data_IF_491537856367
#
_entry.id   IF_491537856367
#
_cell.length_a   1.000
_cell.length_b   1.000
_cell.length_c   1.000
_cell.angle_alpha   90.00
_cell.angle_beta   90.00
_cell.angle_gamma   90.00
#
_symmetry.space_group_name_H-M   'P 1'
#
loop_
_entity.id
_entity.type
_entity.pdbx_description
1 polymer ?
#
# COMPACT_ATOMS: atom_id res chain seq x y z
N UNK A 1 10.84 40.98 30.47
CA UNK A 1 10.10 40.18 29.42
C UNK A 1 10.22 38.82 29.04
N UNK A 2 9.15 38.49 29.44
CA UNK A 2 8.65 36.78 29.38
C UNK A 2 8.23 36.19 28.00
N UNK A 3 9.44 35.86 27.75
CA UNK A 3 8.71 34.63 26.40
C UNK A 3 7.60 33.71 26.69
N UNK A 4 6.59 33.89 26.53
CA UNK A 4 5.85 32.66 26.17
C UNK A 4 6.62 31.83 25.28
N UNK A 5 6.43 30.60 25.80
CA UNK A 5 6.15 29.65 25.00
C UNK A 5 5.31 29.06 24.14
N UNK A 6 4.51 29.53 23.29
CA UNK A 6 3.10 29.47 22.16
C UNK A 6 3.23 27.64 22.28
N UNK A 7 3.37 27.01 23.25
CA UNK A 7 2.66 25.10 22.73
C UNK A 7 1.96 25.18 21.77
N UNK A 8 1.45 25.08 20.38
CA UNK A 8 0.89 24.74 19.52
C UNK A 8 0.27 23.53 20.04
N UNK A 9 -0.91 23.26 20.20
CA UNK A 9 -1.34 21.52 20.34
C UNK A 9 -1.39 20.92 18.87
N UNK A 10 -0.51 19.92 18.64
CA UNK A 10 -0.23 19.17 17.68
C UNK A 10 -2.11 18.37 17.55
N UNK A 11 -2.64 18.87 16.57
CA UNK A 11 -3.84 18.42 16.34
C UNK A 11 -3.63 17.25 15.46
N UNK A 12 -3.95 15.93 15.58
CA UNK A 12 -4.01 14.89 14.92
C UNK A 12 -4.87 15.14 13.70
N UNK A 13 -4.59 15.44 12.10
CA UNK A 13 -5.41 15.13 11.60
C UNK A 13 -6.04 13.76 10.93
N UNK A 14 -7.17 13.99 10.10
CA UNK A 14 -7.73 13.17 9.31
C UNK A 14 -7.64 13.25 7.99
N UNK A 15 -7.12 12.21 7.49
CA UNK A 15 -6.66 12.11 6.07
C UNK A 15 -7.38 10.83 5.00
N UNK A 16 -7.90 11.48 4.14
CA UNK A 16 -9.05 10.76 3.81
C UNK A 16 -8.45 10.05 2.00
N UNK A 17 -8.36 9.30 1.56
CA UNK A 17 -8.47 8.59 0.49
C UNK A 17 -9.25 7.41 -0.13
N UNK A 18 -9.60 7.91 -1.32
CA UNK A 18 -10.27 7.01 -2.21
C UNK A 18 -9.55 5.85 -3.09
N UNK A 19 -9.87 4.78 -2.72
CA UNK A 19 -9.06 3.36 -3.89
C UNK A 19 -9.87 3.33 -4.76
N UNK A 20 -10.43 3.42 -5.64
CA UNK A 20 -10.83 2.56 -6.85
C UNK A 20 -9.95 1.48 -7.53
N UNK A 21 -10.34 0.11 -7.21
CA UNK A 21 -10.11 -0.82 -7.55
C UNK A 21 -10.60 -1.18 -9.27
N UNK A 22 -9.88 -1.46 -10.02
CA UNK A 22 -10.25 -1.11 -11.50
C UNK A 22 -9.44 -2.22 -12.13
N UNK A 23 -9.92 -2.58 -13.56
CA UNK A 23 -8.95 -3.18 -14.35
C UNK A 23 -8.33 -2.39 -15.26
N UNK A 24 -6.90 -2.47 -15.75
CA UNK A 24 -6.46 -1.60 -16.62
C UNK A 24 -5.24 -2.46 -17.00
N UNK A 25 -5.44 -2.23 -18.84
CA UNK A 25 -4.51 -2.58 -19.43
C UNK A 25 -2.85 -2.02 -19.31
N UNK A 26 -1.73 -2.93 -18.95
CA UNK A 26 -0.31 -2.51 -18.77
C UNK A 26 0.41 -3.07 -19.88
N UNK A 27 1.27 -2.72 -20.10
CA UNK A 27 2.01 -2.71 -20.96
C UNK A 27 4.14 -2.71 -20.48
N UNK A 28 4.19 -4.37 -20.52
CA UNK A 28 6.08 -3.92 -19.63
C UNK A 28 6.70 -4.86 -20.74
N UNK A 29 7.59 -4.53 -21.47
CA UNK A 29 8.51 -5.85 -21.86
C UNK A 29 7.76 -6.81 -22.99
N UNK A 30 7.60 -5.01 -23.81
CA UNK A 30 6.40 -5.46 -24.77
C UNK A 30 5.27 -6.41 -25.03
N UNK A 31 4.84 -7.17 -24.05
CA UNK A 31 3.50 -7.83 -23.17
C UNK A 31 2.59 -6.64 -23.16
N UNK A 32 1.56 -6.62 -23.47
CA UNK A 32 0.24 -5.49 -22.50
C UNK A 32 -0.89 -6.88 -21.68
N UNK A 33 -0.92 -6.31 -20.83
CA UNK A 33 -2.26 -7.60 -20.19
C UNK A 33 -3.26 -6.52 -19.18
N UNK A 34 -4.11 -6.72 -18.99
CA UNK A 34 -5.26 -6.35 -18.44
C UNK A 34 -4.82 -6.92 -16.99
N UNK A 35 -4.48 -5.91 -15.50
CA UNK A 35 -4.23 -6.16 -14.47
C UNK A 35 -5.03 -5.08 -13.48
N UNK A 36 -5.00 -5.84 -12.19
CA UNK A 36 -5.70 -5.07 -11.67
C UNK A 36 -4.69 -4.32 -10.98
N UNK A 37 -5.82 -2.72 -10.75
CA UNK A 37 -4.96 -1.61 -10.22
C UNK A 37 -5.62 -0.83 -9.04
N UNK A 38 -5.28 -0.11 -8.00
CA UNK A 38 -5.38 1.34 -7.60
C UNK A 38 -5.79 2.47 -8.23
N UNK A 39 -6.82 3.05 -8.57
CA UNK A 39 -7.32 4.38 -9.71
C UNK A 39 -6.27 4.12 -10.90
N UNK A 40 -5.98 3.23 -11.47
CA UNK A 40 -5.69 2.91 -12.69
C UNK A 40 -4.14 3.00 -12.58
N UNK A 41 -3.45 3.11 -11.56
CA UNK A 41 -2.01 3.26 -11.22
C UNK A 41 -1.32 1.80 -11.01
N UNK A 42 -0.24 1.59 -11.44
CA UNK A 42 0.99 0.77 -11.21
C UNK A 42 2.11 0.76 -11.27
N UNK A 43 3.01 1.00 -10.05
CA UNK A 43 2.21 0.65 -8.43
C UNK A 43 1.20 1.83 -8.09
N UNK A 44 0.37 1.48 -7.14
CA UNK A 44 -0.38 2.03 -6.54
C UNK A 44 -0.24 3.29 -6.17
N UNK A 45 -0.79 4.30 -5.50
CA UNK A 45 -1.08 5.61 -4.95
C UNK A 45 -0.43 4.93 -3.67
N UNK A 46 0.96 6.62 -3.57
CA UNK A 46 1.36 6.37 -2.00
C UNK A 46 0.12 7.00 -1.08
N UNK A 47 0.29 6.64 0.07
CA UNK A 47 -0.76 6.88 1.36
C UNK A 47 0.72 7.57 1.95
N UNK A 48 0.12 9.03 2.14
CA UNK A 48 1.20 9.68 3.24
C UNK A 48 0.43 10.10 4.54
N UNK A 49 0.77 10.18 5.61
CA UNK A 49 0.29 10.33 7.09
C UNK A 49 1.51 11.13 8.07
N UNK A 50 0.82 11.31 9.22
CA UNK A 50 1.97 11.95 9.72
C UNK A 50 1.81 10.57 11.23
N UNK A 51 2.75 10.25 12.32
CA UNK A 51 2.40 9.60 13.19
C UNK A 51 1.33 10.54 14.07
N UNK A 52 0.42 9.98 14.39
CA UNK A 52 -0.69 10.38 15.13
C UNK A 52 -1.89 10.57 14.53
N UNK A 53 -1.98 10.45 13.23
CA UNK A 53 -3.20 10.91 11.94
C UNK A 53 -3.33 9.41 12.11
N UNK A 54 -5.40 10.02 11.70
CA UNK A 54 -6.17 9.06 11.45
C UNK A 54 -6.55 8.83 9.81
N UNK A 55 -6.43 7.72 9.09
CA UNK A 55 -6.36 7.84 7.97
C UNK A 55 -8.13 7.29 7.62
N UNK A 56 -8.86 7.25 7.08
CA UNK A 56 -9.83 6.95 6.49
C UNK A 56 -9.95 6.47 4.78
N UNK A 57 -9.73 4.97 4.33
CA UNK A 57 -9.57 4.63 3.19
C UNK A 57 -10.45 4.01 2.45
N UNK A 58 -11.20 5.03 1.90
CA UNK A 58 -12.39 3.92 1.36
C UNK A 58 -12.06 3.47 -0.43
N UNK A 59 -12.24 1.95 0.09
CA UNK A 59 -12.27 0.79 -1.18
C UNK A 59 -13.17 0.52 -1.90
N UNK A 60 -13.38 0.76 -3.52
CA UNK A 60 -14.07 0.48 -4.16
C UNK A 60 -13.68 -0.34 -4.85
N UNK A 61 -14.75 -1.50 -5.12
CA UNK A 61 -14.34 -3.00 -6.04
C UNK A 61 -15.08 -2.39 -7.22
N UNK A 62 -14.46 -2.66 -8.26
CA UNK A 62 -14.70 -1.71 -9.73
C UNK A 62 -14.16 -3.09 -10.75
N UNK A 63 -13.18 -4.32 -10.14
CA UNK A 63 -13.01 -5.27 -10.47
C UNK A 63 -13.59 -6.48 -10.34
N UNK A 64 -13.71 -7.26 -11.62
CA UNK A 64 -14.07 -8.78 -11.12
C UNK A 64 -13.95 -9.31 -10.58
N UNK A 65 -12.75 -9.32 -9.49
CA UNK A 65 -11.65 -10.34 -8.29
C UNK A 65 -12.50 -9.64 -6.80
N UNK A 66 -12.73 -10.96 -6.17
CA UNK A 66 -13.18 -10.01 -4.82
C UNK A 66 -11.76 -9.82 -4.30
N UNK A 67 -11.92 -8.50 -3.44
CA UNK A 67 -11.02 -7.49 -3.12
C UNK A 67 -10.76 -7.48 -1.67
N UNK A 68 -9.58 -7.35 -0.89
CA UNK A 68 -9.08 -7.21 -0.02
C UNK A 68 -8.01 -6.02 0.10
N UNK A 69 -7.95 -5.10 1.33
CA UNK A 69 -6.55 -4.44 1.37
C UNK A 69 -5.72 -4.31 2.84
N UNK A 70 -4.42 -4.96 2.75
CA UNK A 70 -4.21 -4.78 4.31
C UNK A 70 -3.26 -3.46 4.23
N UNK A 71 -2.99 -3.10 4.81
CA UNK A 71 -1.85 -2.10 5.39
C UNK A 71 -0.24 -2.51 6.31
N UNK A 72 0.40 -3.23 5.63
CA UNK A 72 1.57 -4.13 6.07
C UNK A 72 2.64 -3.23 6.94
N UNK A 73 2.36 -3.45 8.16
CA UNK A 73 3.07 -3.48 9.28
C UNK A 73 2.37 -2.34 9.87
N UNK A 74 1.33 -1.66 9.77
CA UNK A 74 0.60 -0.93 10.72
C UNK A 74 0.20 -1.79 11.78
N UNK A 75 0.08 -1.33 12.69
CA UNK A 75 0.16 -1.89 14.37
C UNK A 75 -1.69 -2.43 14.38
N UNK A 76 -2.32 -1.63 14.21
CA UNK A 76 -3.71 -2.13 14.19
C UNK A 76 -4.05 -2.17 15.80
N UNK A 77 -3.75 -1.01 16.40
CA UNK A 77 -4.44 -1.67 18.20
C UNK A 77 -5.45 -1.78 17.98
N UNK A 78 -5.81 -3.27 18.26
CA UNK A 78 -7.43 -3.02 18.79
C UNK A 78 -8.65 -2.47 17.82
N UNK A 79 -7.76 -2.99 16.23
CA UNK A 79 -8.39 -2.06 15.30
C UNK A 79 -8.40 -3.80 14.27
N UNK A 80 -8.87 -4.57 14.52
CA UNK A 80 -8.67 -5.55 13.59
C UNK A 80 -9.66 -5.96 12.39
N UNK A 81 -10.49 -5.26 12.36
CA UNK A 81 -11.27 -5.01 11.46
C UNK A 81 -11.26 -4.45 10.50
N UNK A 82 -9.96 -3.68 10.84
CA UNK A 82 -9.48 -2.21 9.62
C UNK A 82 -7.94 -3.01 9.23
N UNK A 83 -7.74 -4.51 9.76
CA UNK A 83 -6.57 -4.81 8.97
C UNK A 83 -6.37 -5.64 7.65
N UNK A 84 -7.40 -6.33 7.16
CA UNK A 84 -7.23 -6.58 5.41
C UNK A 84 -7.48 -8.16 5.11
N UNK A 85 -6.91 -9.25 6.09
CA UNK A 85 -6.72 -10.60 5.50
C UNK A 85 -7.87 -10.73 5.24
N UNK A 86 -8.26 -11.52 3.68
CA UNK A 86 -9.73 -11.65 3.81
C UNK A 86 -9.79 -13.28 4.26
N UNK A 87 -11.12 -13.70 4.79
CA UNK A 87 -11.74 -14.74 5.78
C UNK A 87 -10.61 -15.13 7.00
N UNK A 88 -9.96 -14.02 7.38
CA UNK A 88 -9.24 -13.65 8.68
C UNK A 88 -10.18 -12.82 9.78
N UNK A 89 -9.86 -11.44 9.06
CA UNK A 89 -10.45 -9.79 10.00
C UNK A 89 -11.50 -9.63 9.52
N UNK A 90 -11.83 -10.06 8.28
CA UNK A 90 -12.89 -9.37 7.05
C UNK A 90 -13.48 -10.62 6.22
N UNK A 91 -15.02 -10.56 5.51
CA UNK A 91 -14.87 -11.07 4.45
C UNK A 91 -14.26 -10.45 3.27
N UNK A 92 -14.06 -10.71 2.09
CA UNK A 92 -13.43 -10.02 0.75
C UNK A 92 -15.11 -8.86 0.49
N UNK A 93 -14.52 -7.57 -0.39
CA UNK A 93 -15.36 -6.61 -0.94
C UNK A 93 -15.61 -7.26 -2.42
N UNK A 94 -16.64 -7.50 -2.49
CA UNK A 94 -17.28 -7.93 -3.86
C UNK A 94 -17.31 -7.16 -4.55
N UNK A 95 -17.16 -7.62 -5.99
CA UNK A 95 -17.45 -6.02 -6.89
C UNK A 95 -18.66 -5.67 -6.94
N UNK A 96 -18.24 -4.00 -6.67
CA UNK A 96 -19.82 -3.02 -6.80
C UNK A 96 -19.51 -2.49 -5.59
N UNK A 97 -19.14 -3.33 -4.44
CA UNK A 97 -19.16 -2.50 -3.41
C UNK A 97 -17.91 -1.51 -2.85
N UNK A 98 -18.10 -1.24 -1.65
CA UNK A 98 -17.18 -0.30 -0.95
C UNK A 98 -16.77 -1.10 0.49
N UNK A 99 -15.21 -0.94 1.52
CA UNK A 99 -15.28 -0.96 2.24
C UNK A 99 -14.07 0.35 3.16
N UNK A 100 -14.38 0.91 4.14
CA UNK A 100 -13.71 2.14 4.74
C UNK A 100 -13.19 1.42 5.74
N UNK A 101 -11.88 1.89 5.34
CA UNK A 101 -10.69 1.09 6.30
C UNK A 101 -10.61 2.25 6.98
N UNK A 102 -10.92 2.45 8.74
CA UNK A 102 -10.49 3.41 9.47
C UNK A 102 -9.50 3.27 10.69
N UNK A 103 -8.30 3.67 10.17
CA UNK A 103 -7.01 3.56 10.98
C UNK A 103 -6.22 4.60 11.36
N UNK A 104 -5.89 4.65 12.88
CA UNK A 104 -4.77 5.50 13.74
C UNK A 104 -3.83 5.23 13.95
N UNK A 105 -2.78 6.24 13.36
CA UNK A 105 -1.26 5.43 13.54
C UNK A 105 -0.62 5.78 14.34
N UNK A 106 -0.28 5.17 15.54
CA UNK A 106 -0.03 4.81 17.30
C UNK A 106 1.64 4.80 17.10
N UNK A 107 2.30 5.34 17.26
CA UNK A 107 3.43 5.12 17.70
C UNK A 107 4.37 4.73 16.15
N UNK A 108 3.87 4.63 15.18
CA UNK A 108 4.67 4.66 13.95
C UNK A 108 5.68 5.81 13.22
N UNK A 109 6.78 5.29 12.53
CA UNK A 109 7.28 6.25 11.48
C UNK A 109 7.97 5.79 10.67
N UNK A 110 8.38 6.17 9.42
CA UNK A 110 8.97 5.71 8.40
C UNK A 110 8.19 5.34 7.33
N UNK A 111 8.78 4.10 6.45
CA UNK A 111 8.13 3.83 5.54
C UNK A 111 7.33 2.61 5.51
N UNK A 112 6.07 2.32 5.17
CA UNK A 112 5.40 0.97 4.99
C UNK A 112 5.22 0.43 3.84
N UNK A 113 3.83 -0.46 3.38
CA UNK A 113 2.96 -0.52 2.51
C UNK A 113 1.97 -1.29 2.66
N UNK A 114 1.01 -1.17 1.37
CA UNK A 114 -0.45 -1.30 1.81
C UNK A 114 -0.02 -2.46 0.15
N UNK A 115 -1.16 -3.96 0.49
CA UNK A 115 -1.11 -4.62 -0.85
C UNK A 115 -2.87 -5.20 -0.65
N UNK A 116 -2.89 -5.48 -1.87
CA UNK A 116 -4.35 -6.75 -1.68
C UNK A 116 -4.11 -7.86 -0.81
N UNK A 117 -4.60 -8.33 -0.22
CA UNK A 117 -4.42 -9.57 0.68
C UNK A 117 -5.50 -10.45 0.51
N UNK A 118 -5.95 -10.94 -0.59
CA UNK A 118 -6.73 -11.63 -1.12
C UNK A 118 -5.83 -12.51 -2.31
N UNK A 119 -6.35 -13.46 -2.86
CA UNK A 119 -5.18 -14.20 -3.85
C UNK A 119 -3.89 -13.40 -4.41
N UNK A 120 -3.37 -13.55 -5.07
CA UNK A 120 -1.82 -13.53 -5.68
C UNK A 120 -2.24 -11.64 -6.31
N UNK A 121 -3.33 -10.98 -6.00
CA UNK A 121 -3.48 -9.56 -6.37
C UNK A 121 -2.12 -8.84 -5.96
N UNK A 122 -2.02 -8.70 -5.20
CA UNK A 122 -0.75 -8.31 -4.24
C UNK A 122 0.43 -8.10 -5.44
N UNK A 123 0.31 -8.97 -6.60
CA UNK A 123 1.72 -8.74 -7.46
C UNK A 123 1.09 -7.68 -8.47
N UNK A 124 0.15 -6.55 -8.56
CA UNK A 124 -0.12 -5.89 -9.18
C UNK A 124 -0.87 -4.57 -8.58
N UNK A 125 -1.45 -4.67 -6.99
CA UNK A 125 -2.32 -4.27 -6.37
C UNK A 125 -1.48 -3.66 -4.92
N UNK A 126 -0.95 -3.23 -5.11
CA UNK A 126 0.20 -2.84 -3.92
C UNK A 126 0.81 -1.08 -3.87
N UNK A 127 1.10 -0.24 -2.72
CA UNK A 127 1.48 1.12 -3.18
C UNK A 127 2.54 1.14 -1.47
N UNK A 128 3.34 2.21 -1.43
CA UNK A 128 3.73 2.68 -0.53
C UNK A 128 3.05 3.65 0.55
N UNK A 129 3.56 3.39 1.99
CA UNK A 129 2.90 3.97 2.61
C UNK A 129 3.65 4.96 3.21
N UNK A 130 3.94 6.27 3.65
CA UNK A 130 4.99 7.19 4.27
C UNK A 130 4.21 7.59 5.65
N UNK A 131 5.08 7.42 6.64
CA UNK A 131 4.59 7.88 8.14
C UNK A 131 5.74 9.32 8.41
N UNK A 132 5.26 10.73 8.32
CA UNK A 132 6.00 11.20 8.27
C UNK A 132 5.72 11.91 10.22
N UNK A 133 6.96 12.43 10.65
CA UNK A 133 7.46 12.38 12.13
C UNK A 133 5.88 13.50 12.52
N UNK A 134 5.43 13.35 13.79
CA UNK A 134 4.49 14.25 14.19
C UNK A 134 4.36 15.31 14.07
N UNK A 135 3.76 16.60 13.39
CA UNK A 135 3.50 17.72 13.32
C UNK A 135 4.52 18.48 14.64
N UNK A 136 5.66 19.12 14.57
CA UNK A 136 6.48 19.75 15.72
C UNK A 136 7.51 18.55 15.93
N UNK A 137 7.59 17.83 15.84
CA UNK A 137 9.17 16.79 15.89
C UNK A 137 9.46 16.61 14.23
N UNK A 138 10.81 16.73 14.54
CA UNK A 138 12.10 16.25 13.19
C UNK A 138 11.96 14.87 13.17
N UNK A 139 12.93 14.70 12.27
CA UNK A 139 13.51 12.99 11.73
C UNK A 139 14.81 13.68 13.28
N UNK A 140 15.08 12.34 13.79
CA UNK A 140 16.39 12.34 14.26
C UNK A 140 17.50 12.31 13.60
N UNK A 141 17.55 12.66 12.48
CA UNK A 141 19.13 13.11 11.87
C UNK A 141 18.48 14.39 10.48
N UNK A 142 18.93 15.11 9.68
CA UNK A 142 19.20 16.08 9.14
C UNK A 142 18.15 15.98 8.25
N UNK A 143 17.14 16.98 8.05
CA UNK A 143 16.04 16.85 7.09
C UNK A 143 16.34 16.74 5.50
N UNK A 144 16.04 15.61 4.78
CA UNK A 144 16.81 15.29 3.58
C UNK A 144 16.22 16.24 2.64
N UNK A 145 17.09 16.20 1.28
CA UNK A 145 17.11 17.38 0.18
C UNK A 145 15.68 16.68 -0.02
N UNK A 146 15.25 15.22 -0.76
CA UNK A 146 14.41 15.08 -1.47
C UNK A 146 14.28 13.60 -1.16
N UNK A 147 13.31 13.20 -0.93
CA UNK A 147 12.87 11.83 -0.58
C UNK A 147 12.06 10.81 -2.01
N UNK A 148 12.66 9.83 -2.09
CA UNK A 148 11.89 8.82 -3.08
C UNK A 148 11.14 7.55 -2.56
N UNK A 149 10.23 7.15 -2.95
CA UNK A 149 9.94 5.58 -3.14
C UNK A 149 10.00 4.45 -4.07
N UNK A 150 11.19 4.04 -3.83
CA UNK A 150 11.44 2.70 -4.53
C UNK A 150 10.97 1.54 -4.23
N UNK A 151 10.25 1.29 -5.28
CA UNK A 151 8.88 -0.20 -4.84
C UNK A 151 9.57 -1.02 -5.83
N UNK A 152 9.93 -2.30 -5.47
CA UNK A 152 10.60 -3.30 -6.06
C UNK A 152 9.80 -4.54 -6.21
N UNK A 153 9.72 -4.79 -6.81
CA UNK A 153 8.24 -5.84 -7.32
C UNK A 153 8.59 -6.92 -8.72
N UNK A 154 8.07 -8.20 -8.71
CA UNK A 154 7.97 -8.55 -10.02
C UNK A 154 6.99 -8.68 -11.02
N UNK A 155 7.07 -8.87 -12.11
CA UNK A 155 6.59 -8.65 -13.30
C UNK A 155 6.60 -10.50 -13.98
N UNK A 156 5.33 -10.78 -14.29
CA UNK A 156 4.66 -11.56 -14.90
C UNK A 156 4.27 -11.75 -16.50
N UNK A 157 4.56 -11.83 -17.70
CA UNK A 157 4.17 -11.67 -18.84
C UNK A 157 2.29 -12.51 -18.74
N UNK A 158 2.27 -13.35 -17.90
CA UNK A 158 1.01 -14.07 -17.79
C UNK A 158 0.35 -13.48 -17.11
N UNK A 159 -1.16 -13.96 -17.05
CA UNK A 159 -1.87 -13.28 -15.79
C UNK A 159 -0.99 -14.36 -14.75
N UNK A 160 -1.56 -13.64 -13.35
CA UNK A 160 -1.08 -14.14 -12.07
C UNK A 160 -1.38 -15.28 -11.63
N UNK A 161 -2.98 -14.74 -11.37
CA UNK A 161 -3.99 -16.04 -10.88
C UNK A 161 -4.27 -17.20 -11.96
N UNK A 162 -3.64 -17.09 -13.26
CA UNK A 162 -3.82 -18.38 -14.14
C UNK A 162 -2.46 -19.14 -13.71
N UNK A 163 -1.44 -18.49 -13.48
CA UNK A 163 -0.05 -18.85 -13.15
C UNK A 163 -0.46 -19.76 -11.58
N UNK A 164 -0.77 -19.59 -10.74
CA UNK A 164 -1.06 -20.10 -9.72
C UNK A 164 -2.03 -20.98 -9.47
N UNK A 165 -2.92 -21.25 -10.11
CA UNK A 165 -4.59 -21.92 -10.36
C UNK A 165 -3.85 -23.08 -11.03
N UNK A 166 -2.70 -23.30 -12.09
CA UNK A 166 -2.31 -24.06 -12.97
C UNK A 166 -1.03 -25.03 -11.81
N UNK A 167 -0.66 -23.81 -11.01
CA UNK A 167 0.96 -24.77 -10.21
C UNK A 167 -0.21 -25.14 -9.18
N UNK A 168 -1.26 -24.48 -8.63
CA UNK A 168 -1.91 -25.58 -7.81
C UNK A 168 -2.63 -26.72 -8.14
N UNK A 169 -3.00 -26.72 -9.44
CA UNK A 169 -3.68 -28.04 -10.17
C UNK A 169 -2.97 -29.21 -10.76
N UNK A 170 -1.12 -28.77 -10.65
CA UNK A 170 -0.36 -29.27 -11.54
C UNK A 170 0.63 -30.18 -10.15
N UNK A 171 0.37 -29.83 -8.77
CA UNK A 171 0.87 -29.82 -7.76
C UNK A 171 2.74 -29.26 -7.87
N UNK A 172 2.40 -28.19 -9.05
CA UNK A 172 4.57 -28.17 -9.27
C UNK A 172 4.63 -26.74 -9.11
N UNK A 173 5.63 -26.12 -8.91
CA UNK A 173 5.86 -24.61 -8.60
C UNK A 173 5.46 -23.68 -10.08
N UNK A 174 5.09 -22.59 -9.45
CA UNK A 174 5.10 -21.84 -10.89
C UNK A 174 5.63 -21.97 -12.07
N UNK A 175 5.16 -21.87 -13.37
CA UNK A 175 6.01 -21.81 -14.36
C UNK A 175 6.67 -20.88 -14.66
N UNK A 176 7.87 -20.61 -14.31
CA UNK A 176 8.67 -19.23 -14.13
C UNK A 176 9.11 -18.28 -15.70
N UNK A 177 8.19 -17.94 -16.16
CA UNK A 177 8.56 -16.62 -16.40
C UNK A 177 8.48 -15.02 -15.98
N UNK A 178 9.50 -15.08 -15.09
CA UNK A 178 9.61 -14.16 -14.26
C UNK A 178 10.85 -13.36 -14.64
N UNK A 179 10.96 -11.92 -14.94
CA UNK A 179 11.07 -11.45 -15.92
C UNK A 179 12.32 -10.57 -14.73
N UNK A 180 11.81 -9.72 -13.43
CA UNK A 180 12.11 -9.36 -12.25
C UNK A 180 12.49 -9.94 -11.17
N UNK A 181 13.04 -9.96 -10.22
CA UNK A 181 13.23 -9.85 -9.10
C UNK A 181 14.00 -8.76 -7.94
N UNK A 182 12.84 -8.22 -7.23
CA UNK A 182 13.25 -7.00 -6.31
C UNK A 182 13.03 -6.74 -4.80
N UNK A 183 13.55 -6.89 -4.06
CA UNK A 183 12.93 -6.44 -2.65
C UNK A 183 13.24 -5.11 -2.20
N UNK A 184 12.24 -5.33 -0.96
CA UNK A 184 11.66 -3.55 -0.63
C UNK A 184 12.83 -2.45 -0.47
N UNK A 185 13.65 -1.63 -0.93
CA UNK A 185 14.49 -0.87 0.05
C UNK A 185 14.52 0.92 -0.16
N UNK A 186 13.71 1.05 0.76
CA UNK A 186 13.75 2.97 1.00
C UNK A 186 15.28 3.20 0.59
N UNK A 187 15.66 3.53 -0.46
CA UNK A 187 17.17 4.69 -0.45
C UNK A 187 16.23 6.16 -0.09
N UNK A 188 16.30 5.96 1.18
CA UNK A 188 16.84 7.25 1.55
C UNK A 188 18.55 7.67 1.27
N UNK A 189 18.90 8.61 1.30
CA UNK A 189 20.18 8.64 0.80
C UNK A 189 21.23 8.53 -0.89
N UNK A 190 20.63 9.64 -1.09
CA UNK A 190 21.70 10.47 -2.14
C UNK A 190 22.15 11.51 -1.73
N UNK A 191 22.37 12.32 -1.23
CA UNK A 191 23.42 13.32 -0.82
C UNK A 191 23.93 13.79 -2.27
N UNK A 192 23.02 14.20 -3.09
CA UNK A 192 23.81 14.96 -4.10
C UNK A 192 25.07 16.08 -3.16
N UNK A 193 25.63 16.02 -2.93
CA UNK A 193 26.91 17.17 -2.99
C UNK A 193 27.56 17.47 -3.81
#
# INVERSE_FOLDING_TARGET
MLSGFFSTPAQAALKTYQFDVQVKNVSRLCHSKPIVTVNGMFPGPTVYAREGDTLLVNVTNHAQYNMSIHWHGLKQYRNGWADGPAYITQCPIKTGHSYTYNITITGQRGTLWWHAHIFWLRATVYGAIVILPKQGTGFPFLQPYKEANIVLGEWWNNDVEEVVKQGNKLGLPPNIKVIAYNEFIQCTWWTCN
#
